data_IF_139463773362
#
_entry.id   IF_139463773362
#
_cell.length_a   1.000
_cell.length_b   1.000
_cell.length_c   1.000
_cell.angle_alpha   90.00
_cell.angle_beta   90.00
_cell.angle_gamma   90.00
#
_symmetry.space_group_name_H-M   'P 1'
#
loop_
_entity.id
_entity.type
_entity.pdbx_description
1 polymer ?
#
# COMPACT_ATOMS: atom_id res chain seq x y z
N UNK A 1 3.77 20.86 -12.31
CA UNK A 1 2.98 20.52 -13.29
C UNK A 1 1.20 20.82 -12.84
N UNK A 2 1.16 20.13 -11.03
CA UNK A 2 -0.20 20.08 -10.85
C UNK A 2 -1.27 21.66 -10.78
N UNK A 3 -0.44 22.34 -10.02
CA UNK A 3 -0.64 23.98 -10.12
C UNK A 3 -0.76 24.81 -11.20
N UNK A 4 0.10 24.19 -12.73
CA UNK A 4 -0.22 24.70 -13.89
C UNK A 4 -1.19 24.04 -14.37
N UNK A 5 -2.17 22.95 -14.29
CA UNK A 5 -2.66 22.24 -14.72
C UNK A 5 -4.11 22.88 -14.21
N UNK A 6 -4.29 23.21 -12.95
CA UNK A 6 -5.14 23.66 -11.63
C UNK A 6 -5.51 25.31 -12.43
N UNK A 7 -4.07 25.86 -12.83
CA UNK A 7 -4.31 27.60 -13.26
C UNK A 7 -4.54 27.51 -14.86
N UNK A 8 -5.15 26.73 -15.30
CA UNK A 8 -5.62 26.19 -16.90
C UNK A 8 -6.70 25.76 -16.85
N UNK A 9 -7.70 26.23 -15.67
CA UNK A 9 -9.44 26.19 -15.41
C UNK A 9 -9.67 24.37 -16.31
N UNK A 10 -9.21 23.42 -16.01
CA UNK A 10 -9.54 22.24 -16.56
C UNK A 10 -9.71 21.50 -15.79
N UNK A 11 -10.27 20.31 -15.43
CA UNK A 11 -10.40 19.42 -14.50
C UNK A 11 -9.05 18.41 -14.54
N UNK A 12 -9.10 18.29 -13.11
CA UNK A 12 -7.29 17.93 -13.02
C UNK A 12 -7.52 16.69 -11.87
N UNK A 13 -7.05 15.53 -12.42
CA UNK A 13 -7.19 14.29 -11.05
C UNK A 13 -5.42 14.61 -10.80
N UNK A 14 -5.13 14.39 -9.97
CA UNK A 14 -3.76 14.69 -9.33
C UNK A 14 -3.60 13.34 -9.00
N UNK A 15 -2.02 12.66 -8.81
CA UNK A 15 -2.06 11.57 -8.14
C UNK A 15 -0.89 11.79 -6.81
N UNK A 16 -1.25 11.62 -5.75
CA UNK A 16 -0.56 11.65 -4.59
C UNK A 16 0.81 10.83 -4.38
N UNK A 17 1.22 10.96 -3.23
CA UNK A 17 2.36 10.04 -2.77
C UNK A 17 1.64 8.67 -3.15
N UNK A 18 2.55 7.41 -3.54
CA UNK A 18 1.94 5.90 -3.69
C UNK A 18 2.53 5.60 -2.30
N UNK A 19 2.70 3.77 -2.31
CA UNK A 19 3.11 3.32 -1.32
C UNK A 19 1.85 2.63 -0.85
N UNK A 20 1.83 1.40 -0.93
CA UNK A 20 0.76 0.21 -0.42
C UNK A 20 1.14 -0.57 0.89
N UNK A 21 0.00 -0.66 1.59
CA UNK A 21 -0.06 -1.08 3.26
C UNK A 21 -0.41 -2.60 3.24
N UNK A 22 0.38 -3.73 3.81
CA UNK A 22 0.19 -4.74 4.00
C UNK A 22 -0.02 -4.53 5.48
N UNK A 23 -0.95 -4.99 6.41
CA UNK A 23 -1.59 -5.28 7.49
C UNK A 23 -1.75 -7.34 8.30
N UNK A 24 -0.97 -7.65 8.91
CA UNK A 24 -1.16 -9.05 8.95
C UNK A 24 -1.61 -9.13 10.28
N UNK A 25 -3.18 -9.45 10.85
CA UNK A 25 -3.76 -9.69 12.11
C UNK A 25 -3.25 -10.49 12.82
N UNK A 26 -4.67 -10.94 13.94
CA UNK A 26 -4.23 -11.95 15.02
C UNK A 26 -4.28 -13.21 14.61
N UNK A 27 -5.78 -13.15 13.54
CA UNK A 27 -5.99 -14.60 12.61
C UNK A 27 -4.99 -14.68 11.19
N UNK A 28 -4.12 -13.83 10.87
CA UNK A 28 -3.32 -13.96 9.66
C UNK A 28 -3.00 -15.54 9.37
N UNK A 29 -3.20 -15.82 8.41
CA UNK A 29 -2.50 -17.15 7.70
C UNK A 29 -0.52 -16.58 7.55
N UNK A 30 0.16 -17.65 7.83
CA UNK A 30 1.54 -17.37 7.52
C UNK A 30 1.63 -17.44 6.01
N UNK A 31 1.12 -18.70 5.46
CA UNK A 31 1.51 -18.49 3.87
C UNK A 31 1.28 -17.37 3.10
N UNK A 32 -0.11 -17.46 3.15
CA UNK A 32 -0.71 -16.33 2.77
C UNK A 32 0.05 -14.83 2.93
N UNK A 33 0.53 -14.21 3.77
CA UNK A 33 1.34 -13.41 3.70
C UNK A 33 2.40 -13.53 3.34
N UNK A 34 2.84 -14.36 3.55
CA UNK A 34 4.81 -14.36 2.54
C UNK A 34 3.89 -14.76 1.55
N UNK A 35 3.10 -15.16 0.48
CA UNK A 35 2.89 -14.99 -0.63
C UNK A 35 2.32 -13.52 -1.43
N UNK A 36 1.63 -13.00 -0.59
CA UNK A 36 0.50 -11.27 -0.62
C UNK A 36 2.53 -10.68 -0.37
N UNK A 37 3.27 -10.97 0.06
CA UNK A 37 4.19 -9.87 0.50
C UNK A 37 5.11 -10.00 -0.94
N UNK A 38 5.88 -11.40 -1.20
CA UNK A 38 6.28 -11.53 -2.62
C UNK A 38 5.60 -11.21 -4.22
N UNK A 39 4.24 -11.05 -4.25
CA UNK A 39 3.52 -11.06 -4.97
C UNK A 39 2.82 -9.39 -5.29
N UNK A 40 3.53 -8.65 -4.38
CA UNK A 40 3.31 -6.90 -3.81
C UNK A 40 4.40 -6.26 -4.29
N UNK A 41 5.72 -7.46 -4.66
CA UNK A 41 6.95 -6.77 -4.90
C UNK A 41 7.48 -6.75 -6.22
N UNK A 42 6.79 -7.01 -7.13
CA UNK A 42 6.96 -7.50 -8.78
C UNK A 42 7.54 -6.71 -9.76
N UNK A 43 7.63 -5.55 -9.04
CA UNK A 43 8.75 -3.93 -9.79
C UNK A 43 7.94 -2.97 -8.67
N UNK A 44 8.51 -1.48 -9.00
CA UNK A 44 8.16 -0.31 -8.35
C UNK A 44 7.07 0.50 -9.00
N UNK A 45 6.17 0.19 -8.61
CA UNK A 45 5.05 1.21 -8.94
C UNK A 45 3.85 1.91 -7.62
N UNK A 46 3.45 2.67 -7.66
CA UNK A 46 2.43 3.19 -6.59
C UNK A 46 1.46 2.86 -5.89
N UNK A 47 1.01 1.32 -6.03
CA UNK A 47 0.75 0.48 -5.44
C UNK A 47 1.85 -0.52 -5.11
N UNK A 48 3.03 -0.70 -5.02
CA UNK A 48 3.63 -1.89 -4.72
C UNK A 48 3.72 -1.85 -2.88
N UNK A 49 3.96 -2.46 -2.40
CA UNK A 49 3.82 -2.75 -1.08
C UNK A 49 5.28 -1.99 -0.57
N UNK A 50 4.68 -1.17 0.13
CA UNK A 50 5.75 0.15 1.17
C UNK A 50 6.21 -0.31 2.75
N UNK A 51 5.01 -0.38 3.03
CA UNK A 51 5.18 -0.95 4.74
C UNK A 51 4.48 -2.22 4.92
N UNK A 52 4.97 -2.89 5.99
CA UNK A 52 4.39 -4.29 6.66
C UNK A 52 4.42 -4.22 8.08
N UNK A 53 3.14 -4.42 8.36
CA UNK A 53 3.05 -4.20 9.48
C UNK A 53 2.24 -5.66 9.89
N UNK A 54 2.61 -6.00 11.57
CA UNK A 54 1.94 -7.13 11.79
C UNK A 54 1.56 -7.37 13.36
N UNK A 55 0.46 -7.83 13.77
CA UNK A 55 0.31 -7.55 15.24
C UNK A 55 1.20 -8.72 16.16
N UNK A 56 1.39 -8.12 17.47
CA UNK A 56 2.52 -8.39 17.93
C UNK A 56 2.13 -9.46 18.99
N UNK A 57 1.04 -10.05 19.16
CA UNK A 57 0.46 -11.44 19.81
C UNK A 57 1.17 -12.98 18.70
N UNK A 58 1.47 -12.08 17.56
CA UNK A 58 1.72 -13.27 16.24
C UNK A 58 3.11 -12.43 15.89
N UNK A 59 3.86 -11.11 16.16
CA UNK A 59 5.15 -10.99 15.62
C UNK A 59 6.27 -12.66 15.50
N UNK A 60 6.20 -13.29 16.17
CA UNK A 60 7.54 -14.01 16.04
C UNK A 60 7.50 -15.10 15.29
N UNK A 61 5.90 -15.21 14.63
CA UNK A 61 5.57 -16.27 13.28
C UNK A 61 5.66 -15.20 12.35
N UNK A 62 5.05 -14.09 12.43
CA UNK A 62 4.47 -13.28 10.99
C UNK A 62 5.88 -12.49 10.43
N UNK A 63 6.64 -11.88 11.51
CA UNK A 63 7.90 -11.29 10.88
C UNK A 63 9.20 -12.19 9.88
N UNK A 64 9.10 -13.38 10.16
CA UNK A 64 9.62 -14.19 9.25
C UNK A 64 9.22 -14.98 8.11
N UNK A 65 7.91 -14.61 8.07
CA UNK A 65 7.36 -14.65 6.41
C UNK A 65 7.26 -13.14 5.64
N UNK A 66 7.07 -12.36 6.83
CA UNK A 66 7.21 -11.20 5.79
C UNK A 66 8.81 -11.38 4.72
N UNK A 67 9.53 -11.08 5.88
CA UNK A 67 11.11 -11.41 5.45
C UNK A 67 11.32 -12.24 4.32
N UNK A 68 11.05 -13.74 4.16
CA UNK A 68 11.27 -14.26 3.75
C UNK A 68 10.00 -14.20 2.16
N UNK A 69 8.82 -13.65 2.55
CA UNK A 69 8.67 -13.14 1.21
C UNK A 69 9.43 -11.62 0.20
N UNK A 70 9.75 -10.74 1.35
CA UNK A 70 10.96 -9.86 0.58
C UNK A 70 11.77 -10.42 0.31
N UNK A 71 12.29 -11.19 0.11
CA UNK A 71 13.37 -12.21 0.24
C UNK A 71 13.67 -12.93 -1.08
N UNK A 72 11.96 -13.73 -1.09
CA UNK A 72 11.49 -14.22 -2.44
C UNK A 72 11.54 -13.26 -3.62
N UNK A 73 11.15 -11.95 -3.30
CA UNK A 73 10.80 -11.18 -4.18
C UNK A 73 11.97 -10.65 -4.92
N UNK A 74 13.23 -10.35 -3.87
CA UNK A 74 14.67 -9.81 -4.21
C UNK A 74 14.92 -10.61 -4.90
N UNK A 75 15.17 -12.32 -4.84
CA UNK A 75 15.83 -13.42 -5.21
C UNK A 75 14.78 -13.71 -6.97
N UNK A 76 14.01 -13.13 -7.09
CA UNK A 76 12.89 -13.34 -8.34
C UNK A 76 13.58 -12.17 -8.88
N UNK A 77 14.04 -11.22 -8.91
CA UNK A 77 14.87 -9.71 -9.36
C UNK A 77 16.04 -10.10 -9.35
N UNK A 78 16.78 -10.94 -8.56
CA UNK A 78 18.16 -10.93 -9.45
C UNK A 78 18.79 -10.13 -8.40
N UNK A 79 18.25 -9.75 -7.06
CA UNK A 79 19.13 -8.93 -6.46
C UNK A 79 19.06 -9.27 -4.83
N UNK A 80 19.30 -8.50 -3.78
CA UNK A 80 19.04 -8.15 -2.63
C UNK A 80 18.40 -7.18 -1.94
N UNK A 81 17.17 -7.25 -1.10
CA UNK A 81 16.37 -6.37 -0.66
C UNK A 81 16.91 -5.39 0.13
N UNK A 82 15.95 -3.89 0.71
CA UNK A 82 16.32 -3.51 1.74
C UNK A 82 15.05 -3.23 2.70
N UNK A 83 15.51 -3.52 4.39
CA UNK A 83 14.71 -3.55 5.03
C UNK A 83 14.71 -2.03 5.93
N UNK A 84 13.82 -1.16 6.18
CA UNK A 84 13.64 0.16 7.22
C UNK A 84 12.79 -0.65 8.30
N UNK A 85 13.42 -0.52 9.26
CA UNK A 85 13.21 -1.29 10.83
C UNK A 85 12.19 -0.56 11.89
N UNK A 86 11.12 -0.23 11.99
CA UNK A 86 10.50 0.75 13.22
C UNK A 86 10.72 -0.19 14.52
N UNK A 87 11.07 0.71 15.41
CA UNK A 87 11.67 0.48 16.84
C UNK A 87 10.67 -0.93 17.22
N UNK A 88 9.90 -1.19 16.93
CA UNK A 88 8.73 -2.21 17.47
C UNK A 88 9.35 -3.71 16.87
N UNK A 89 9.48 -3.59 16.11
CA UNK A 89 10.36 -4.49 15.47
C UNK A 89 11.45 -5.49 15.22
N UNK A 90 12.62 -4.46 16.14
CA UNK A 90 13.72 -4.63 15.88
C UNK A 90 14.15 -5.76 16.75
N UNK A 91 13.47 -6.36 17.57
CA UNK A 91 13.90 -7.84 18.21
C UNK A 91 13.82 -8.76 17.50
N UNK A 92 13.00 -8.76 16.74
CA UNK A 92 12.27 -9.54 15.67
C UNK A 92 13.35 -9.85 14.17
N UNK A 93 14.28 -8.52 14.01
CA UNK A 93 15.06 -8.96 12.44
C UNK A 93 16.13 -9.54 13.07
N UNK A 94 16.81 -10.61 12.48
CA UNK A 94 18.13 -10.86 12.47
C UNK A 94 19.05 -10.46 12.10
N UNK A 95 19.95 -9.96 12.87
CA UNK A 95 21.26 -9.52 13.19
C UNK A 95 21.92 -9.29 11.84
N UNK A 96 21.73 -10.55 11.34
CA UNK A 96 22.53 -10.72 9.95
C UNK A 96 22.25 -9.54 9.11
N UNK A 97 21.00 -8.84 9.18
CA UNK A 97 20.11 -8.14 8.42
C UNK A 97 21.03 -6.37 8.62
N UNK A 98 21.72 -6.50 9.66
CA UNK A 98 21.97 -5.00 9.84
C UNK A 98 23.51 -4.87 9.34
N UNK A 99 23.90 -5.58 8.84
CA UNK A 99 24.87 -5.79 7.40
C UNK A 99 25.19 -5.60 6.36
N UNK A 100 26.50 -5.21 6.12
CA UNK A 100 26.16 -4.27 4.50
C UNK A 100 26.09 -5.88 3.42
N UNK A 101 25.08 -5.02 2.26
CA UNK A 101 24.80 -5.54 1.49
C UNK A 101 25.01 -4.73 -0.02
N UNK A 102 24.88 -5.77 -1.05
CA UNK A 102 24.71 -4.85 -2.25
C UNK A 102 23.31 -4.37 -2.82
N UNK A 103 22.96 -3.03 -2.57
CA UNK A 103 21.47 -2.93 -3.00
C UNK A 103 21.56 -2.05 -4.51
N UNK A 104 21.07 -2.55 -5.33
CA UNK A 104 20.70 -1.38 -6.87
C UNK A 104 20.22 -0.08 -6.54
N UNK A 105 20.88 0.47 -6.95
CA UNK A 105 20.18 1.90 -6.90
C UNK A 105 20.04 2.33 -8.97
N UNK A 106 19.39 3.74 -8.74
CA UNK A 106 19.37 3.75 -9.62
C UNK A 106 20.57 4.45 -10.99
N UNK A 107 21.66 4.74 -10.08
CA UNK A 107 23.01 5.20 -10.03
C UNK A 107 24.24 3.95 -10.33
N UNK A 108 23.47 2.55 -9.70
CA UNK A 108 24.62 1.48 -9.69
C UNK A 108 24.12 0.99 -8.87
N UNK A 109 24.90 -0.04 -8.48
CA UNK A 109 24.47 -0.78 -6.99
C UNK A 109 25.74 -0.26 -6.33
N UNK A 110 25.32 -0.02 -4.69
CA UNK A 110 25.53 0.68 -3.85
C UNK A 110 26.13 -0.61 -2.44
N UNK A 111 26.62 -0.14 -1.63
CA UNK A 111 27.01 -1.28 -0.62
C UNK A 111 26.95 -0.35 0.64
N UNK A 112 25.49 -0.72 1.33
CA UNK A 112 24.80 -0.17 2.40
C UNK A 112 24.18 -1.19 3.32
N UNK A 113 23.85 -0.96 4.38
CA UNK A 113 23.21 -1.83 5.03
C UNK A 113 21.81 -2.13 4.83
N UNK A 114 21.52 -4.02 4.96
CA UNK A 114 20.78 -4.47 4.03
C UNK A 114 19.24 -4.16 5.29
N UNK A 115 19.39 -3.75 6.78
CA UNK A 115 18.26 -3.03 7.03
C UNK A 115 18.81 -1.62 8.28
N UNK A 116 18.22 -0.97 8.36
CA UNK A 116 18.05 0.55 9.22
C UNK A 116 17.15 0.75 9.55
N UNK A 117 17.74 1.50 11.00
CA UNK A 117 16.06 1.65 11.82
C UNK A 117 15.12 3.02 10.93
N UNK A 118 13.60 2.75 11.54
CA UNK A 118 12.89 4.03 11.01
C UNK A 118 12.17 4.51 11.80
N UNK A 119 12.01 5.66 11.67
CA UNK A 119 11.32 6.69 13.23
C UNK A 119 10.26 6.18 12.39
N UNK A 120 8.97 6.62 13.39
CA UNK A 120 7.92 6.28 13.13
C UNK A 120 7.03 6.93 12.29
N UNK A 121 7.33 8.84 11.85
CA UNK A 121 6.89 9.50 11.76
C UNK A 121 7.38 9.29 10.01
N UNK A 122 8.24 8.64 9.78
CA UNK A 122 8.71 8.03 8.45
C UNK A 122 7.81 6.53 8.09
N UNK A 123 6.70 6.18 8.67
CA UNK A 123 5.98 5.19 8.49
C UNK A 123 5.55 5.33 7.22
N UNK A 124 5.18 6.33 6.37
CA UNK A 124 4.35 6.49 5.26
C UNK A 124 5.19 7.03 4.34
N UNK A 125 6.42 6.93 4.57
CA UNK A 125 7.53 7.52 3.14
C UNK A 125 7.77 6.68 2.35
N UNK A 126 7.67 6.43 1.37
CA UNK A 126 7.22 6.14 -0.13
C UNK A 126 9.02 5.47 -0.27
N UNK A 127 9.05 4.27 -0.60
CA UNK A 127 10.34 4.19 -1.26
C UNK A 127 10.84 3.58 -2.51
N UNK A 128 11.22 4.79 -2.84
CA UNK A 128 11.96 4.80 -4.53
C UNK A 128 12.99 3.55 -4.86
N UNK A 129 12.82 2.83 -5.84
CA UNK A 129 13.61 1.63 -6.10
C UNK A 129 13.65 1.33 -7.38
N UNK A 130 14.78 0.57 -7.43
CA UNK A 130 14.79 0.19 -9.23
C UNK A 130 14.26 -1.69 -9.17
N UNK A 131 15.58 -2.11 -8.70
CA UNK A 131 14.93 -3.53 -8.54
C UNK A 131 15.79 -4.30 -7.66
N UNK A 132 16.05 -3.58 -6.21
CA UNK A 132 16.12 -3.74 -4.66
C UNK A 132 14.54 -3.68 -4.26
N UNK A 133 14.10 -3.94 -4.04
CA UNK A 133 12.72 -4.28 -2.95
C UNK A 133 13.15 -3.56 -1.95
N UNK A 134 12.09 -2.86 -1.33
CA UNK A 134 12.63 -1.70 -0.63
C UNK A 134 11.32 -1.39 0.12
N UNK A 135 11.44 -1.79 1.85
CA UNK A 135 10.05 -1.86 2.67
C UNK A 135 10.38 -1.19 3.92
N UNK A 136 8.89 -1.16 4.75
CA UNK A 136 9.21 -0.80 6.08
C UNK A 136 8.76 -2.10 6.83
N UNK A 137 9.28 -2.50 8.52
CA UNK A 137 8.21 -2.74 8.61
C UNK A 137 7.93 -2.62 10.08
N UNK A 138 7.05 -2.78 10.90
CA UNK A 138 6.64 -2.44 12.03
C UNK A 138 6.15 -3.60 12.67
N UNK A 139 5.87 -3.29 13.74
CA UNK A 139 4.95 -4.23 15.06
C UNK A 139 3.61 -3.50 15.41
N UNK A 140 2.75 -3.97 15.46
CA UNK A 140 1.16 -3.22 16.15
C UNK A 140 0.96 -3.70 17.04
N UNK A 141 0.81 -2.70 18.28
CA UNK A 141 -0.16 -3.77 19.38
C UNK A 141 -1.37 -4.55 18.97
N UNK A 142 -2.09 -3.79 18.36
CA UNK A 142 -2.99 -4.41 18.03
C UNK A 142 -3.89 -3.98 16.61
N UNK A 143 -4.87 -4.61 16.16
CA UNK A 143 -5.58 -3.85 14.89
C UNK A 143 -5.92 -2.53 15.49
N UNK A 144 -6.00 -1.88 16.43
CA UNK A 144 -6.20 -0.64 16.60
C UNK A 144 -5.25 0.31 16.46
N UNK A 145 -3.86 0.08 17.40
CA UNK A 145 -2.78 0.72 16.49
C UNK A 145 -2.58 0.71 14.88
N UNK A 146 -2.81 -0.57 14.29
CA UNK A 146 -2.20 -0.58 12.81
C UNK A 146 -3.25 0.44 12.59
N UNK A 147 -4.51 0.61 12.57
CA UNK A 147 -5.77 1.47 11.68
C UNK A 147 -4.78 2.47 12.26
N UNK A 148 -4.56 3.32 13.48
CA UNK A 148 -4.34 4.63 14.05
C UNK A 148 -3.12 5.01 13.16
N UNK A 149 -1.75 3.63 12.83
CA UNK A 149 -0.57 4.34 12.38
C UNK A 149 -0.88 4.27 10.70
N UNK A 150 -1.77 3.47 10.46
CA UNK A 150 -2.08 3.89 8.77
C UNK A 150 -2.88 4.98 8.66
N UNK A 151 -3.67 5.20 9.07
CA UNK A 151 -4.61 6.53 9.06
C UNK A 151 -3.82 7.81 9.16
N UNK A 152 -2.74 7.61 10.42
CA UNK A 152 -2.02 9.12 10.62
C UNK A 152 -0.82 9.36 9.35
N UNK A 153 0.14 8.31 8.75
CA UNK A 153 1.51 8.44 7.89
C UNK A 153 1.21 7.28 6.42
N UNK A 154 0.19 6.90 6.73
CA UNK A 154 -0.28 6.36 5.23
C UNK A 154 -0.52 7.51 3.87
N UNK A 155 -0.64 7.21 2.57
CA UNK A 155 -0.26 8.22 1.59
C UNK A 155 -2.00 7.66 1.51
N UNK A 156 -3.23 6.89 2.08
CA UNK A 156 -4.50 6.77 2.19
C UNK A 156 -4.85 6.04 0.55
N UNK A 157 -4.41 4.94 0.35
CA UNK A 157 -4.51 4.75 -1.30
C UNK A 157 -4.62 3.23 -1.04
N UNK A 158 -3.46 2.54 -0.69
CA UNK A 158 -4.19 0.67 -1.27
C UNK A 158 -3.35 0.40 0.26
N UNK A 159 -4.56 -0.38 1.00
CA UNK A 159 -4.29 -1.13 2.47
C UNK A 159 -4.73 -2.91 2.00
N UNK A 160 -4.46 -3.51 2.17
CA UNK A 160 -4.43 -5.07 2.38
C UNK A 160 -4.39 -5.63 3.88
N UNK A 161 -5.19 -5.87 4.71
CA UNK A 161 -5.36 -7.13 5.08
C UNK A 161 -5.42 -8.76 5.73
N UNK A 162 -4.41 -9.03 5.78
CA UNK A 162 -4.41 -10.45 5.94
C UNK A 162 -4.78 -10.95 6.96
N UNK A 163 -6.09 -11.29 7.23
CA UNK A 163 -6.52 -12.31 8.60
C UNK A 163 -7.77 -13.13 7.81
N UNK A 164 -8.12 -14.36 8.74
CA UNK A 164 -8.65 -15.52 8.42
C UNK A 164 -9.90 -14.84 9.10
N UNK A 165 -10.07 -14.22 10.33
CA UNK A 165 -11.61 -13.92 11.33
C UNK A 165 -11.90 -13.11 10.49
N UNK A 166 -13.37 -13.36 9.83
CA UNK A 166 -14.22 -12.62 9.56
C UNK A 166 -14.10 -11.02 9.78
N UNK A 167 -14.69 -11.41 11.13
CA UNK A 167 -14.44 -10.07 12.15
C UNK A 167 -13.83 -8.94 12.09
N UNK A 168 -12.42 -9.71 12.51
CA UNK A 168 -11.12 -8.83 12.27
C UNK A 168 -11.17 -8.03 10.77
N UNK A 169 -11.57 -8.92 9.75
CA UNK A 169 -11.35 -8.55 8.33
C UNK A 169 -12.28 -7.34 8.32
N UNK A 170 -13.36 -7.11 8.96
CA UNK A 170 -14.50 -6.49 8.74
C UNK A 170 -13.84 -4.87 10.01
N UNK A 171 -13.31 -5.24 10.61
CA UNK A 171 -12.92 -4.20 11.71
C UNK A 171 -11.69 -3.62 10.99
N UNK A 172 -11.13 -4.37 10.02
CA UNK A 172 -9.98 -2.78 9.34
C UNK A 172 -10.49 -2.35 8.07
N UNK A 173 -11.30 -3.32 6.97
CA UNK A 173 -12.38 -2.20 6.37
C UNK A 173 -12.91 -1.29 6.49
N UNK A 174 -13.65 -1.66 7.58
CA UNK A 174 -14.36 -0.43 8.73
C UNK A 174 -13.40 0.97 9.24
N UNK A 175 -12.20 0.74 9.86
CA UNK A 175 -11.55 1.32 10.28
C UNK A 175 -10.40 2.23 9.31
N UNK A 176 -9.90 1.35 8.40
CA UNK A 176 -8.91 1.99 7.27
C UNK A 176 -9.44 3.16 6.16
N UNK A 177 -8.60 4.31 6.45
CA UNK A 177 -9.18 5.44 5.51
C UNK A 177 -8.44 5.21 3.91
N UNK A 178 -9.02 4.33 3.57
CA UNK A 178 -8.28 4.43 2.14
C UNK A 178 -9.53 3.76 0.84
N UNK A 179 -9.17 4.34 -0.29
CA UNK A 179 -10.30 3.81 -1.13
C UNK A 179 -10.21 2.33 -1.66
N UNK A 180 -8.81 2.01 -1.32
CA UNK A 180 -8.71 0.33 -1.80
C UNK A 180 -8.54 -0.26 -0.64
N UNK A 181 -9.31 -1.35 0.05
CA UNK A 181 -9.07 -2.53 1.16
C UNK A 181 -9.21 -3.99 0.74
N UNK A 182 -7.62 -4.72 0.57
CA UNK A 182 -8.12 -5.94 0.48
C UNK A 182 -7.28 -7.10 0.93
N UNK A 183 -7.21 -8.36 0.76
CA UNK A 183 -7.14 -9.28 1.85
C UNK A 183 -6.27 -9.81 0.83
N UNK A 184 -4.90 -9.12 0.15
CA UNK A 184 -3.62 -10.33 -0.54
C UNK A 184 -2.70 -9.21 -0.59
N UNK A 185 -2.43 -9.78 -1.89
CA UNK A 185 -1.14 -8.96 -2.61
C UNK A 185 -1.55 -7.55 -3.02
N UNK A 186 -0.84 -6.69 -2.98
CA UNK A 186 -1.41 -4.85 -2.78
C UNK A 186 -1.84 -4.52 -4.51
N UNK A 187 -0.61 -5.24 -5.38
CA UNK A 187 -1.11 -5.14 -7.52
C UNK A 187 -2.27 -5.01 -7.70
N UNK A 188 -3.25 -5.88 -6.63
CA UNK A 188 -4.98 -5.98 -7.47
C UNK A 188 -5.51 -4.73 -8.05
N UNK A 189 -5.21 -3.78 -7.72
CA UNK A 189 -5.74 -2.29 -7.95
C UNK A 189 -5.48 -2.11 -9.78
N UNK A 190 -4.17 -3.14 -10.08
CA UNK A 190 -4.10 -2.57 -11.62
C UNK A 190 -4.71 -3.55 -12.77
N UNK A 191 -5.28 -2.58 -13.49
CA UNK A 191 -5.96 -2.98 -14.68
C UNK A 191 -7.79 -3.63 -14.69
N UNK A 192 -7.98 -4.43 -14.50
CA UNK A 192 -9.19 -5.03 -14.68
C UNK A 192 -9.70 -5.75 -13.21
N UNK A 193 -8.83 -5.61 -12.53
CA UNK A 193 -9.19 -6.27 -11.52
C UNK A 193 -10.28 -7.02 -10.60
N UNK A 194 -10.16 -5.22 -10.02
CA UNK A 194 -11.11 -4.95 -9.03
C UNK A 194 -12.69 -4.85 -9.57
N UNK A 195 -12.62 -4.13 -10.58
CA UNK A 195 -13.98 -3.95 -11.34
C UNK A 195 -14.55 -4.22 -13.02
N UNK A 196 -13.69 -5.34 -12.80
CA UNK A 196 -13.58 -6.10 -14.25
C UNK A 196 -13.83 -4.69 -15.47
N UNK A 197 -12.71 -3.60 -15.35
CA UNK A 197 -13.39 -2.59 -16.77
C UNK A 197 -11.75 -1.97 -16.37
N UNK A 198 -11.34 -1.34 -17.25
CA UNK A 198 -10.24 -0.17 -17.25
C UNK A 198 -10.37 0.50 -15.98
N UNK A 199 -9.20 0.47 -15.00
CA UNK A 199 -9.10 1.02 -13.77
C UNK A 199 -7.88 2.00 -13.49
N UNK A 200 -7.80 2.69 -12.83
CA UNK A 200 -6.84 4.23 -12.69
C UNK A 200 -6.92 4.24 -11.01
N UNK A 201 -6.26 3.66 -10.33
CA UNK A 201 -6.05 3.91 -8.74
C UNK A 201 -5.34 5.17 -8.59
N UNK A 202 -5.82 5.87 -8.21
CA UNK A 202 -4.81 7.29 -7.66
C UNK A 202 -4.92 7.55 -6.13
N UNK A 203 -4.01 7.50 -5.43
CA UNK A 203 -3.64 8.55 -4.05
C UNK A 203 -3.91 9.90 -4.55
N UNK A 204 -4.87 10.24 -3.84
CA UNK A 204 -5.26 11.87 -4.22
C UNK A 204 -4.97 12.49 -2.48
N UNK A 205 -4.89 11.89 -1.88
CA UNK A 205 -4.16 12.55 -0.25
C UNK A 205 -2.56 13.40 -0.79
N UNK A 206 -2.70 14.23 -0.38
CA UNK A 206 -1.53 15.39 -0.27
C UNK A 206 -1.68 16.23 0.90
N UNK A 207 -0.61 16.28 1.21
CA UNK A 207 -0.71 17.26 2.21
C UNK A 207 -1.56 16.98 3.93
N UNK A 208 -1.87 15.84 4.12
CA UNK A 208 -3.58 15.60 4.65
C UNK A 208 -4.49 16.47 4.03
N UNK A 209 -4.90 16.18 2.59
CA UNK A 209 -5.86 16.65 1.87
C UNK A 209 -6.52 15.93 0.91
N UNK A 210 -7.67 15.61 0.83
CA UNK A 210 -8.08 15.04 -0.42
C UNK A 210 -8.23 15.94 -1.42
N UNK A 211 -7.46 15.72 -2.80
CA UNK A 211 -7.70 16.69 -4.02
C UNK A 211 -8.56 15.90 -4.97
N UNK A 212 -9.54 16.77 -5.11
CA UNK A 212 -10.37 16.45 -6.29
C UNK A 212 -11.33 15.04 -6.11
N UNK A 213 -10.85 13.99 -6.73
CA UNK A 213 -12.50 12.98 -6.97
C UNK A 213 -11.78 12.09 -6.16
N UNK A 214 -12.44 10.54 -5.51
CA UNK A 214 -12.06 9.99 -4.50
C UNK A 214 -10.88 9.11 -5.45
N UNK A 215 -10.41 8.04 -4.67
CA UNK A 215 -8.98 7.86 -5.31
C UNK A 215 -9.46 6.80 -6.53
N UNK A 216 -10.13 6.23 -6.53
CA UNK A 216 -10.44 5.25 -7.83
C UNK A 216 -11.73 6.43 -8.58
N UNK A 217 -10.15 6.27 -10.23
CA UNK A 217 -10.97 6.54 -11.43
C UNK A 217 -11.18 5.09 -12.21
N UNK A 218 -12.24 4.64 -12.85
CA UNK A 218 -12.37 3.61 -14.06
C UNK A 218 -12.28 4.13 -15.20
N UNK A 219 -12.43 3.61 -16.52
CA UNK A 219 -12.25 4.09 -17.43
C UNK A 219 -13.41 4.63 -17.84
N UNK A 220 -14.82 4.36 -17.43
CA UNK A 220 -16.14 5.04 -17.65
C UNK A 220 -16.27 6.81 -16.80
N UNK A 221 -15.71 7.13 -15.87
CA UNK A 221 -14.97 8.33 -15.05
C UNK A 221 -14.70 9.02 -16.67
N UNK A 222 -13.94 8.92 -17.30
CA UNK A 222 -13.75 9.71 -18.41
C UNK A 222 -14.70 10.49 -19.48
N UNK A 223 -15.52 9.14 -19.49
CA UNK A 223 -17.38 9.62 -20.26
C UNK A 223 -18.26 9.92 -19.81
N UNK A 224 -18.75 11.15 -20.31
CA UNK A 224 -20.10 12.00 -20.00
C UNK A 224 -21.13 11.09 -19.60
N UNK A 225 -21.85 10.75 -18.17
CA UNK A 225 -23.16 10.26 -18.84
C UNK A 225 -24.38 10.83 -18.76
N UNK A 226 -24.75 10.43 -20.21
CA UNK A 226 -26.13 10.96 -20.39
C UNK A 226 -27.15 10.90 -20.22
N UNK A 227 -28.28 11.20 -19.30
CA UNK A 227 -29.45 10.35 -19.64
C UNK A 227 -30.30 11.34 -20.55
N UNK A 228 -31.82 9.78 -20.31
CA UNK A 228 -32.59 10.07 -21.25
C UNK A 228 -33.79 10.31 -20.41
N UNK A 229 -34.23 11.48 -20.30
CA UNK A 229 -36.01 11.14 -19.15
C UNK A 229 -36.70 11.38 -20.02
N UNK A 230 -38.29 10.04 -19.90
CA UNK A 230 -39.31 10.64 -20.63
C UNK A 230 -40.14 10.83 -19.47
N UNK A 231 -41.12 11.78 -19.86
CA UNK A 231 -42.10 12.21 -18.76
C UNK A 231 -43.39 11.78 -19.59
N UNK A 232 -44.62 11.33 -19.31
CA UNK A 232 -45.33 10.71 -20.08
C UNK A 232 -46.49 11.49 -19.45
N UNK A 233 -46.64 12.42 -18.06
CA UNK A 233 -47.72 12.90 -17.74
C UNK A 233 -47.52 14.63 -17.92
N UNK A 234 -47.91 15.25 -18.57
CA UNK A 234 -47.90 16.67 -18.73
C UNK A 234 -47.85 18.14 -17.17
N UNK A 235 -49.17 17.23 -16.58
CA UNK A 235 -49.31 17.88 -15.29
C UNK A 235 -48.12 17.83 -14.39
N UNK A 236 -46.99 16.92 -14.51
CA UNK A 236 -46.30 17.03 -13.15
C UNK A 236 -45.45 17.95 -12.87
N UNK A 237 -45.33 18.67 -12.15
CA UNK A 237 -44.43 20.27 -12.10
C UNK A 237 -43.78 19.53 -10.56
N UNK A 238 -42.70 20.46 -10.72
CA UNK A 238 -42.25 20.21 -9.60
C UNK A 238 -42.11 21.34 -8.07
#
# INVERSE_FOLDING_TARGET
LGAVAQGAGVPVSLHGTGGAWIVAGDSADVDRLEASVTASLDRKVCNTLNTAMVARSRAAELVPAVLAGLDAAAADLGTNPKLWVHDSAREFVPEERWGDTTIARADGPTTEPGAEALDEADLGREWEWEDSPEISLAIADDLTQAIHWFNAYSPHFVVSIVAEDSAEAEAAYQGFDAPFVGNGFTRWVDGQYAFDRPELGLSNWEQGRLFGRGGVLSGDSVFTLRARVTQSDPSVRR
#
